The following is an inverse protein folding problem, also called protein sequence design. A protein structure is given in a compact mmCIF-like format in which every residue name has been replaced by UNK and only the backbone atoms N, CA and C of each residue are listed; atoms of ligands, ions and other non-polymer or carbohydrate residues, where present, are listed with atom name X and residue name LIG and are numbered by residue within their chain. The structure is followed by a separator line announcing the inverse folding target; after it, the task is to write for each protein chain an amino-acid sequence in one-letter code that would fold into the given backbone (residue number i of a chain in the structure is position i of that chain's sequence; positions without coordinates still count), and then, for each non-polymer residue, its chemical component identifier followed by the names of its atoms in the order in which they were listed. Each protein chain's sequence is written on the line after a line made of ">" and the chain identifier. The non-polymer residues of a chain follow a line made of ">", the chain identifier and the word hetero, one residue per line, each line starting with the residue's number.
data_IF_431491879892
#
_entry.id   IF_431491879892
#
_cell.length_a   1.000
_cell.length_b   1.000
_cell.length_c   1.000
_cell.angle_alpha   90.00
_cell.angle_beta   90.00
_cell.angle_gamma   90.00
#
_symmetry.space_group_name_H-M   'P 1'
#
loop_
_entity.id
_entity.type
_entity.pdbx_description
1 polymer ?
#
# COMPACT_ATOMS: atom_id res chain seq x y z
N UNK A 1 -19.50 44.05 -64.20
CA UNK A 1 -19.57 42.93 -63.47
C UNK A 1 -18.69 42.00 -63.26
N UNK A 2 -18.10 41.92 -61.72
CA UNK A 2 -16.77 41.47 -61.65
C UNK A 2 -17.22 40.34 -60.78
N UNK A 3 -16.70 38.82 -61.36
CA UNK A 3 -17.16 37.56 -60.55
C UNK A 3 -16.05 37.08 -59.57
N UNK A 4 -16.36 37.39 -58.40
CA UNK A 4 -15.59 36.75 -57.38
C UNK A 4 -15.37 35.14 -57.11
N UNK A 5 -14.58 34.41 -57.52
CA UNK A 5 -14.19 33.37 -57.63
C UNK A 5 -13.47 33.04 -56.36
N UNK A 6 -14.81 32.37 -55.37
CA UNK A 6 -14.18 31.99 -53.50
C UNK A 6 -13.20 30.41 -54.18
N UNK A 7 -11.94 30.54 -53.83
CA UNK A 7 -11.14 29.45 -53.54
C UNK A 7 -11.65 28.36 -52.23
N UNK A 8 -12.15 27.76 -52.28
CA UNK A 8 -12.27 27.13 -51.39
C UNK A 8 -10.79 25.29 -50.90
N UNK A 9 -10.38 26.25 -49.92
CA UNK A 9 -8.67 25.71 -49.82
C UNK A 9 -9.73 24.38 -48.60
N UNK A 10 -9.19 23.42 -48.97
CA UNK A 10 -9.59 22.26 -48.62
C UNK A 10 -8.58 21.34 -47.84
N UNK A 11 -8.45 21.79 -46.54
CA UNK A 11 -7.25 21.42 -45.49
C UNK A 11 -7.73 19.84 -44.97
N UNK A 12 -7.08 18.92 -46.22
CA UNK A 12 -7.29 17.88 -45.40
C UNK A 12 -6.57 17.83 -44.46
N UNK A 13 -6.87 17.91 -43.07
CA UNK A 13 -6.27 17.10 -41.87
C UNK A 13 -6.16 15.98 -41.57
N UNK A 14 -4.98 15.63 -41.58
CA UNK A 14 -4.79 13.91 -42.00
C UNK A 14 -4.78 13.56 -40.45
N UNK A 15 -5.98 13.29 -40.00
CA UNK A 15 -6.07 12.75 -38.52
C UNK A 15 -5.40 11.51 -38.34
N UNK A 16 -3.35 11.86 -38.17
CA UNK A 16 -2.49 10.52 -37.80
C UNK A 16 -2.89 9.83 -36.80
N UNK A 17 -4.00 9.26 -36.23
CA UNK A 17 -4.51 8.58 -35.36
C UNK A 17 -3.36 7.02 -35.25
N UNK A 18 -1.89 7.83 -33.91
CA UNK A 18 -1.06 6.98 -33.36
C UNK A 18 -1.95 6.39 -32.86
N UNK A 19 -2.23 4.88 -33.66
CA UNK A 19 -2.30 3.80 -32.64
C UNK A 19 -1.26 3.30 -31.91
N UNK A 20 -0.84 3.92 -30.64
CA UNK A 20 -0.08 3.75 -29.07
C UNK A 20 -0.35 2.50 -29.19
N UNK A 21 -0.07 1.22 -29.65
CA UNK A 21 0.11 0.20 -28.68
C UNK A 21 0.64 -0.08 -27.66
N UNK A 22 -0.82 0.77 -26.48
CA UNK A 22 -0.72 0.17 -25.03
C UNK A 22 -0.43 -1.33 -24.93
N UNK A 23 0.64 -0.96 -24.50
CA UNK A 23 1.62 -2.63 -24.50
C UNK A 23 0.41 -2.59 -22.96
N UNK A 24 -0.49 -3.26 -23.18
CA UNK A 24 -1.74 -3.87 -21.51
C UNK A 24 -0.73 -4.72 -20.72
N UNK A 25 0.20 -3.59 -20.36
CA UNK A 25 0.62 -4.25 -19.28
C UNK A 25 -0.54 -4.30 -17.93
N UNK A 26 -1.20 -5.70 -17.49
CA UNK A 26 -1.92 -5.73 -16.68
C UNK A 26 -1.27 -5.32 -15.52
N UNK A 27 -1.27 -4.05 -15.06
CA UNK A 27 -1.16 -3.33 -13.36
C UNK A 27 -1.78 -3.70 -12.66
N UNK A 28 -1.56 -5.04 -11.78
CA UNK A 28 -2.70 -6.08 -10.83
C UNK A 28 -4.09 -4.40 -10.12
N UNK A 29 -2.77 -3.66 -9.94
CA UNK A 29 -3.13 -2.18 -9.00
C UNK A 29 -4.20 -0.78 -9.53
N UNK A 30 -4.22 -1.26 -11.32
CA UNK A 30 -4.80 -0.20 -11.77
C UNK A 30 -6.14 0.11 -11.22
N UNK A 31 -6.70 -0.48 -10.26
CA UNK A 31 -8.41 -0.49 -10.14
C UNK A 31 -7.94 0.17 -8.72
N UNK A 32 -6.81 0.58 -7.96
CA UNK A 32 -6.72 0.82 -6.21
C UNK A 32 -6.05 2.38 -6.73
N UNK A 33 -6.98 3.17 -5.44
CA UNK A 33 -6.15 3.85 -5.37
C UNK A 33 -5.19 4.43 -4.25
N UNK A 34 -4.19 5.11 -3.77
CA UNK A 34 -3.91 5.59 -2.91
C UNK A 34 -4.68 6.03 -1.17
N UNK A 35 -4.51 5.79 -0.63
CA UNK A 35 -5.57 5.93 0.39
C UNK A 35 -5.53 7.67 1.60
N UNK A 36 -4.16 7.63 1.38
CA UNK A 36 -3.58 9.13 1.56
C UNK A 36 -3.49 8.97 3.39
N UNK A 37 -3.68 8.03 4.03
CA UNK A 37 -3.36 8.08 5.53
C UNK A 37 -2.15 7.71 6.06
N UNK A 38 -1.68 8.20 6.99
CA UNK A 38 0.10 8.41 7.58
C UNK A 38 0.30 6.78 8.34
N UNK A 39 1.40 6.66 7.57
CA UNK A 39 2.04 5.66 8.43
C UNK A 39 2.98 5.59 9.29
N UNK A 40 3.18 4.79 10.14
CA UNK A 40 3.86 5.09 10.73
C UNK A 40 4.87 3.88 11.48
N UNK A 41 6.03 3.58 11.18
CA UNK A 41 7.40 2.83 12.08
C UNK A 41 6.79 2.23 13.25
N UNK A 42 6.53 1.67 13.78
CA UNK A 42 6.67 1.04 15.34
C UNK A 42 7.54 -0.18 15.37
N UNK A 43 7.69 -0.41 16.75
CA UNK A 43 8.67 -1.06 17.83
C UNK A 43 7.34 -2.47 18.48
N UNK A 44 7.51 -3.33 18.13
CA UNK A 44 6.91 -4.36 19.08
C UNK A 44 7.78 -5.27 19.99
N UNK A 45 8.04 -5.18 21.35
CA UNK A 45 8.53 -6.02 22.12
C UNK A 45 7.85 -7.94 21.48
N UNK A 46 8.44 -8.60 20.68
CA UNK A 46 7.99 -9.81 20.95
C UNK A 46 8.45 -10.67 21.39
N UNK A 47 9.70 -10.39 22.45
CA UNK A 47 9.47 -11.18 23.69
C UNK A 47 9.18 -11.57 24.52
N UNK A 48 7.85 -10.85 24.75
CA UNK A 48 6.65 -10.67 25.47
C UNK A 48 5.02 -11.56 25.00
N UNK A 49 5.05 -11.22 23.26
CA UNK A 49 3.65 -11.54 22.72
C UNK A 49 3.85 -12.66 22.49
N UNK A 50 3.05 -13.57 22.58
CA UNK A 50 2.50 -14.54 21.68
C UNK A 50 2.16 -14.54 20.33
N UNK A 51 2.94 -13.61 19.57
CA UNK A 51 3.42 -13.49 18.59
C UNK A 51 4.62 -14.81 17.84
N UNK A 52 3.66 -15.41 17.28
CA UNK A 52 4.76 -16.58 16.64
C UNK A 52 4.88 -16.01 15.24
N UNK A 53 6.62 -15.57 15.37
CA UNK A 53 7.54 -15.41 14.40
C UNK A 53 7.31 -16.69 13.33
N UNK A 54 6.62 -15.10 11.99
CA UNK A 54 6.44 -16.19 10.61
C UNK A 54 5.60 -16.08 9.59
N UNK A 55 5.11 -15.60 10.18
CA UNK A 55 3.74 -14.81 9.68
C UNK A 55 3.17 -13.66 9.30
N UNK A 56 3.12 -13.08 8.02
CA UNK A 56 2.20 -11.73 7.92
C UNK A 56 0.95 -11.47 8.46
N UNK A 57 0.94 -10.50 9.81
CA UNK A 57 -0.34 -10.30 10.08
C UNK A 57 -0.89 -8.63 9.50
N UNK A 58 -1.87 -8.57 9.83
CA UNK A 58 -2.11 -7.25 9.61
C UNK A 58 -3.49 -7.60 10.67
N UNK A 59 -4.38 -6.41 11.54
CA UNK A 59 -4.94 -6.63 12.98
C UNK A 59 -5.37 -4.91 12.69
N UNK A 60 -6.68 -4.95 13.14
CA UNK A 60 -7.41 -4.05 13.42
C UNK A 60 -7.70 -3.53 15.21
N UNK A 61 -7.04 -2.59 15.81
CA UNK A 61 -7.64 -2.55 17.75
C UNK A 61 -8.33 -1.80 17.17
N UNK A 62 -9.16 -1.73 17.91
CA UNK A 62 -10.56 -0.80 18.33
C UNK A 62 -10.78 -0.59 19.73
N UNK A 63 -10.07 -0.91 20.40
CA UNK A 63 -10.07 -0.20 21.84
C UNK A 63 -8.64 -1.28 22.53
N UNK A 64 -8.43 0.51 23.86
CA UNK A 64 -7.62 0.17 24.40
C UNK A 64 -7.17 -1.33 25.14
N UNK A 65 -7.64 -2.16 25.34
CA UNK A 65 -7.19 -3.23 25.77
C UNK A 65 -6.86 -4.32 25.20
N UNK A 66 -7.30 -4.40 23.50
CA UNK A 66 -6.88 -5.04 22.45
C UNK A 66 -5.12 -4.40 22.48
N UNK A 67 -4.85 -3.36 22.52
CA UNK A 67 -3.99 -2.10 22.15
C UNK A 67 -3.06 -2.59 23.83
N UNK A 68 -3.36 -2.46 24.62
CA UNK A 68 -2.58 -2.91 25.91
C UNK A 68 -1.99 -4.40 26.05
N UNK A 69 -2.87 -4.99 24.91
CA UNK A 69 -2.14 -6.48 24.98
C UNK A 69 -0.73 -6.52 24.28
N UNK A 70 -0.35 -5.48 23.33
CA UNK A 70 1.01 -5.70 23.11
C UNK A 70 2.13 -4.37 23.55
N UNK A 71 2.73 -5.06 23.66
CA UNK A 71 3.59 -3.74 23.91
C UNK A 71 4.46 -3.14 23.24
N UNK A 72 4.03 -2.00 22.86
CA UNK A 72 4.23 -1.10 21.41
C UNK A 72 4.99 0.24 22.47
N UNK A 73 5.92 0.92 21.00
CA UNK A 73 6.92 1.96 21.86
C UNK A 73 6.09 3.11 21.74
N UNK A 74 4.69 3.09 21.39
CA UNK A 74 3.63 4.44 21.41
C UNK A 74 3.19 4.79 22.76
N UNK A 75 2.47 5.55 22.73
CA UNK A 75 1.90 5.89 23.70
C UNK A 75 -0.02 6.70 23.55
N UNK A 76 -0.81 5.38 22.80
CA UNK A 76 -2.08 6.09 23.34
C UNK A 76 -2.25 5.41 24.43
N UNK A 77 -3.79 6.15 24.39
CA UNK A 77 -4.42 6.14 26.07
C UNK A 77 -5.69 5.65 25.46
N UNK A 78 -6.51 5.26 26.48
CA UNK A 78 -7.94 4.94 26.36
C UNK A 78 -8.55 6.08 25.40
N UNK A 79 -8.64 7.08 25.71
CA UNK A 79 -9.26 8.37 25.50
C UNK A 79 -8.96 8.26 23.69
N UNK A 80 -7.83 7.82 23.17
CA UNK A 80 -7.45 7.99 21.87
C UNK A 80 -8.41 7.27 21.06
N UNK A 81 -9.05 5.42 22.04
CA UNK A 81 -9.60 4.47 21.14
C UNK A 81 -11.06 5.01 21.38
N UNK A 82 -11.50 5.84 21.80
CA UNK A 82 -13.15 6.35 21.64
C UNK A 82 -12.65 7.16 20.19
N UNK A 83 -12.29 7.55 19.43
CA UNK A 83 -12.42 8.51 18.41
C UNK A 83 -11.87 7.12 17.09
N UNK A 84 -10.67 6.81 17.62
CA UNK A 84 -9.44 6.39 16.30
C UNK A 84 -9.74 4.49 17.10
N UNK A 85 -9.39 3.80 15.42
CA UNK A 85 -8.90 2.57 15.50
C UNK A 85 -7.69 2.77 15.23
N UNK A 86 -6.56 1.43 15.56
CA UNK A 86 -5.23 1.85 15.29
C UNK A 86 -4.94 0.36 14.53
N UNK A 87 -4.36 0.34 12.94
CA UNK A 87 -4.59 -0.44 11.98
C UNK A 87 -2.94 -0.99 12.39
N UNK A 88 -3.05 -2.53 12.65
CA UNK A 88 -1.67 -2.67 12.74
C UNK A 88 -0.93 -4.02 11.79
N UNK A 89 0.08 -3.66 11.20
CA UNK A 89 0.29 -4.70 10.49
C UNK A 89 1.99 -5.33 10.40
N UNK A 90 1.88 -6.11 10.59
CA UNK A 90 3.59 -6.83 10.66
C UNK A 90 3.76 -7.76 9.33
N UNK A 91 5.05 -7.29 9.02
CA UNK A 91 5.84 -8.40 7.77
C UNK A 91 6.51 -8.85 8.20
N UNK A 92 7.07 -10.01 7.50
CA UNK A 92 8.72 -10.84 8.13
C UNK A 92 9.37 -10.85 6.49
N UNK A 93 10.19 -10.89 6.12
CA UNK A 93 11.32 -10.63 4.94
C UNK A 93 13.01 -11.48 5.26
N UNK A 94 13.25 -11.97 4.58
CA UNK A 94 14.74 -12.33 4.97
C UNK A 94 15.37 -10.89 4.53
N UNK A 95 16.51 -10.36 5.40
CA UNK A 95 17.71 -9.56 5.48
C UNK A 95 17.81 -9.02 3.84
N UNK A 96 18.11 -10.12 3.13
CA UNK A 96 18.23 -10.15 1.79
C UNK A 96 17.38 -9.67 0.79
N UNK A 97 16.02 -9.78 1.03
CA UNK A 97 14.89 -9.56 0.12
C UNK A 97 14.52 -8.16 -0.04
N UNK A 98 15.03 -7.12 0.04
CA UNK A 98 14.87 -6.13 0.13
C UNK A 98 13.86 -5.38 -0.07
N UNK A 99 12.81 -5.94 0.97
CA UNK A 99 11.25 -5.61 1.12
C UNK A 99 11.45 -4.15 1.73
N UNK A 100 10.46 -2.98 0.92
CA UNK A 100 9.89 -1.58 1.09
C UNK A 100 8.63 -1.40 1.15
N UNK A 101 8.25 -0.95 2.37
CA UNK A 101 6.82 -0.57 2.49
C UNK A 101 6.68 0.68 1.38
N UNK A 102 5.17 0.95 1.12
CA UNK A 102 5.62 1.71 -0.14
C UNK A 102 3.86 2.71 0.28
N UNK A 103 2.84 2.07 0.19
CA UNK A 103 1.51 2.50 0.86
C UNK A 103 0.30 2.27 1.27
N UNK A 104 -0.29 2.74 1.67
CA UNK A 104 -2.10 2.28 2.27
C UNK A 104 -2.61 2.08 0.74
N UNK A 105 -3.05 1.39 -0.03
CA UNK A 105 -3.93 1.02 -0.98
C UNK A 105 -5.25 1.50 -0.51
N UNK A 106 -6.60 1.73 -1.91
CA UNK A 106 -7.73 1.52 -1.10
C UNK A 106 -8.17 1.41 -2.62
N UNK A 107 -9.54 -0.41 -2.27
CA UNK A 107 -9.80 -0.51 -3.66
C UNK A 107 -11.54 -0.39 -3.36
N UNK A 108 -12.74 0.52 -3.56
CA UNK A 108 -13.69 0.72 -2.96
C UNK A 108 -13.51 0.79 -1.55
N UNK A 109 -13.85 0.02 -0.34
CA UNK A 109 -14.02 0.33 1.12
C UNK A 109 -13.11 -0.63 1.68
N UNK A 110 -12.28 -0.45 0.93
CA UNK A 110 -11.29 -1.78 1.84
C UNK A 110 -10.33 -1.51 1.27
N UNK A 111 -9.15 -1.01 1.91
CA UNK A 111 -7.56 -0.57 2.23
C UNK A 111 -6.82 -1.94 2.64
N UNK A 112 -5.90 -1.73 2.05
CA UNK A 112 -4.51 -2.85 1.94
C UNK A 112 -3.06 -2.03 2.14
N UNK A 113 -2.20 -2.81 2.77
CA UNK A 113 -1.13 -2.53 2.60
C UNK A 113 0.01 -3.05 1.53
N UNK A 114 0.32 -2.14 0.99
CA UNK A 114 1.48 -2.87 0.02
C UNK A 114 2.87 -2.48 0.09
N UNK A 115 3.87 -3.33 -0.17
CA UNK A 115 5.18 -3.63 -0.17
C UNK A 115 5.71 -3.55 -1.14
N UNK A 116 6.95 -3.36 -1.80
CA UNK A 116 7.65 -3.74 -2.82
C UNK A 116 8.49 -4.85 -2.46
N UNK A 117 8.97 -5.48 -3.28
CA UNK A 117 10.28 -6.97 -3.22
C UNK A 117 10.90 -6.72 -4.13
N UNK A 118 12.40 -6.37 -3.81
CA UNK A 118 13.17 -6.52 -4.91
C UNK A 118 13.63 -7.94 -4.99
N UNK A 119 13.49 -8.45 -6.24
CA UNK A 119 13.93 -10.06 -6.26
C UNK A 119 15.48 -9.78 -6.31
N UNK A 120 16.21 -10.90 -5.07
CA UNK A 120 17.51 -10.67 -5.41
C UNK A 120 18.16 -11.60 -6.75
N UNK A 121 19.04 -11.08 -7.40
CA UNK A 121 19.16 -11.41 -8.55
C UNK A 121 20.01 -13.14 -8.58
N UNK A 122 20.11 -14.33 -9.06
CA UNK A 122 20.32 -15.58 -8.70
C UNK A 122 21.95 -15.72 -8.09
N UNK A 123 22.17 -15.18 -8.42
CA UNK A 123 24.09 -14.73 -7.82
C UNK A 123 24.11 -14.30 -6.65
N UNK A 124 23.37 -13.34 -6.11
CA UNK A 124 23.66 -13.27 -4.61
C UNK A 124 23.17 -13.65 -3.56
N UNK A 125 24.22 -13.65 -2.34
CA UNK A 125 24.60 -14.23 -1.58
C UNK A 125 22.87 -13.70 -0.60
N UNK A 126 22.33 -15.36 -0.50
CA UNK A 126 20.87 -15.00 0.57
C UNK A 126 21.09 -15.06 2.27
N UNK A 127 20.58 -14.31 2.88
CA UNK A 127 20.92 -14.53 4.35
C UNK A 127 19.71 -15.03 5.10
N UNK A 128 19.83 -15.70 5.97
CA UNK A 128 19.20 -16.62 6.58
C UNK A 128 18.52 -15.88 7.46
N UNK A 129 18.56 -14.51 7.88
CA UNK A 129 18.35 -13.69 8.31
C UNK A 129 17.31 -13.05 8.58
N UNK A 130 16.26 -13.68 9.87
CA UNK A 130 14.64 -12.97 9.57
C UNK A 130 14.18 -11.28 9.81
N UNK A 131 13.75 -10.24 9.38
CA UNK A 131 13.59 -9.15 9.85
C UNK A 131 12.19 -9.26 9.83
N UNK A 132 11.77 -8.41 11.03
CA UNK A 132 10.03 -8.59 11.20
C UNK A 132 10.23 -6.63 11.54
N UNK A 133 9.26 -6.20 10.39
CA UNK A 133 9.21 -4.86 9.99
C UNK A 133 7.30 -4.58 10.90
N UNK A 134 7.19 -3.45 11.65
CA UNK A 134 6.03 -3.49 11.88
C UNK A 134 5.35 -2.05 11.62
N UNK A 135 4.44 -1.80 11.66
CA UNK A 135 4.06 -0.54 11.32
C UNK A 135 2.59 0.06 11.78
N UNK A 136 1.93 1.30 11.88
CA UNK A 136 0.72 1.24 12.29
C UNK A 136 0.07 2.24 11.49
N UNK A 137 -1.39 2.57 11.17
CA UNK A 137 -2.24 3.60 10.81
C UNK A 137 -2.87 4.10 11.73
N UNK A 138 -3.63 5.47 11.92
CA UNK A 138 -4.58 5.81 12.42
C UNK A 138 -5.86 5.80 12.10
N UNK A 139 -6.76 4.87 12.13
CA UNK A 139 -8.24 4.98 11.29
C UNK A 139 -9.23 5.94 12.07
N UNK A 140 -9.67 6.86 11.92
CA UNK A 140 -11.09 8.10 12.44
C UNK A 140 -11.96 6.59 12.65
N UNK A 141 -12.88 6.44 13.53
CA UNK A 141 -14.40 5.89 13.69
C UNK A 141 -15.07 5.72 12.78
N UNK A 142 -15.24 7.18 12.62
CA UNK A 142 -15.93 7.63 11.47
C UNK A 142 -15.72 6.97 10.00
N UNK A 143 -14.24 6.68 9.65
CA UNK A 143 -14.31 6.18 8.25
C UNK A 143 -14.76 4.55 8.28
N UNK A 144 -15.84 3.79 7.55
CA UNK A 144 -15.99 3.42 7.07
C UNK A 144 -14.90 2.60 6.34
N UNK A 145 -14.34 1.81 6.68
CA UNK A 145 -13.60 0.74 5.69
C UNK A 145 -13.40 -0.60 6.12
N UNK A 146 -13.39 -1.39 5.27
CA UNK A 146 -12.66 -3.19 5.56
C UNK A 146 -11.26 -3.19 5.08
N UNK A 147 -10.56 -3.98 5.83
CA UNK A 147 -9.08 -4.08 5.97
C UNK A 147 -9.05 -5.33 5.24
N UNK A 148 -8.29 -5.64 4.39
CA UNK A 148 -7.88 -6.93 3.05
C UNK A 148 -6.31 -6.94 3.24
N UNK A 149 -5.83 -7.68 2.89
CA UNK A 149 -4.28 -9.22 3.18
C UNK A 149 -3.47 -7.60 2.55
N UNK A 150 -2.09 -8.15 3.53
CA UNK A 150 -0.69 -7.58 2.99
C UNK A 150 -0.80 -7.63 1.04
N UNK A 151 -0.32 -6.74 0.70
CA UNK A 151 -0.47 -7.14 -0.73
C UNK A 151 1.56 -6.59 -1.18
N UNK A 152 2.29 -7.34 -1.96
CA UNK A 152 2.86 -7.40 -2.92
C UNK A 152 3.59 -7.53 -3.98
N UNK A 153 4.54 -6.29 -4.60
CA UNK A 153 4.82 -5.82 -5.68
C UNK A 153 6.23 -6.40 -6.08
N UNK A 154 6.59 -7.38 -7.07
CA UNK A 154 7.47 -7.47 -6.92
C UNK A 154 8.28 -7.00 -8.24
N UNK A 155 9.72 -6.13 -8.45
CA UNK A 155 10.49 -6.08 -9.04
C UNK A 155 11.55 -6.37 -9.46
#
# INVERSE_FOLDING_TARGET
>A
MKKKIISMLLLLSGVFTISACTNDSTDPYKNYTASGFEVKCIQIDYENDNCSFGYDRVELLSDYKSYAAYNFNLDYTESYFELNNLLVFVVTCRSSDGMEFIEILKKENTIYPLFEVNKIGEDQPVTDDIIVMSYCVEIPKTTECEIGDIMYRYR
#
